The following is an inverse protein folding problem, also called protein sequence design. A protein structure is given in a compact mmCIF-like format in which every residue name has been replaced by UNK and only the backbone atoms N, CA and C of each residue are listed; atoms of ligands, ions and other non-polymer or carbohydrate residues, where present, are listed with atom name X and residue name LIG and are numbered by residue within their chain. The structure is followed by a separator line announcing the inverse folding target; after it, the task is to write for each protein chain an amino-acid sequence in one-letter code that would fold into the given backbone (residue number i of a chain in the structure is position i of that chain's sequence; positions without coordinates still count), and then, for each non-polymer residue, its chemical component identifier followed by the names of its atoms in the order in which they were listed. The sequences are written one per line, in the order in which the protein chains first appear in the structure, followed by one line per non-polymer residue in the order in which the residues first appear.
data_IF_960498240305
#
_entry.id   IF_960498240305
#
_cell.length_a   1.000
_cell.length_b   1.000
_cell.length_c   1.000
_cell.angle_alpha   90.00
_cell.angle_beta   90.00
_cell.angle_gamma   90.00
#
_symmetry.space_group_name_H-M   'P 1'
#
loop_
_entity.id
_entity.type
_entity.pdbx_description
1 polymer ?
#
# COMPACT_ATOMS: atom_id res chain seq x y z
N UNK A 1 -3.35 16.59 64.27
CA UNK A 1 -2.95 17.59 62.44
C UNK A 1 -1.52 17.15 62.07
N UNK A 2 -0.52 16.41 62.31
CA UNK A 2 0.61 16.22 61.44
C UNK A 2 0.39 14.80 61.18
N UNK A 3 -0.40 13.86 62.11
CA UNK A 3 -0.55 12.47 61.62
C UNK A 3 -1.33 12.27 60.15
N UNK A 4 -2.22 12.97 60.23
CA UNK A 4 -3.04 12.87 58.80
C UNK A 4 -2.44 13.55 57.36
N UNK A 5 -2.01 15.01 57.46
CA UNK A 5 -0.84 14.90 56.47
C UNK A 5 0.14 13.88 56.12
N UNK A 6 0.70 12.98 57.18
CA UNK A 6 1.59 11.90 56.60
C UNK A 6 1.05 10.68 55.72
N UNK A 7 -0.35 10.37 56.35
CA UNK A 7 -1.03 9.55 55.78
C UNK A 7 -1.46 9.80 54.03
N UNK A 8 -2.07 11.15 54.02
CA UNK A 8 -2.02 11.68 52.82
C UNK A 8 -1.18 11.98 51.83
N UNK A 9 0.28 11.78 52.21
CA UNK A 9 1.12 12.02 51.21
C UNK A 9 1.81 10.76 50.90
N UNK A 10 1.65 9.84 52.06
CA UNK A 10 1.83 7.94 52.30
C UNK A 10 0.77 7.68 50.92
N UNK A 11 -0.95 7.70 50.86
CA UNK A 11 -1.65 7.82 49.75
C UNK A 11 -1.55 8.28 48.94
N UNK A 12 -1.20 9.42 48.59
CA UNK A 12 -0.47 10.23 47.19
C UNK A 12 0.77 9.59 46.73
N UNK A 13 1.65 9.04 47.45
CA UNK A 13 3.15 8.26 46.99
C UNK A 13 2.28 7.15 46.64
N UNK A 14 1.72 6.32 46.80
CA UNK A 14 0.95 5.18 46.44
C UNK A 14 0.02 5.29 45.46
N UNK A 15 -0.52 6.39 45.31
CA UNK A 15 -1.46 6.57 43.68
C UNK A 15 -0.58 7.09 42.83
N UNK A 16 0.75 7.74 42.93
CA UNK A 16 1.81 8.06 42.48
C UNK A 16 1.83 6.53 41.39
N UNK A 17 2.91 5.55 42.52
CA UNK A 17 3.19 4.42 42.34
C UNK A 17 2.49 3.59 41.62
N UNK A 18 1.42 3.55 41.91
CA UNK A 18 0.37 2.19 41.47
C UNK A 18 0.04 2.72 39.89
N UNK A 19 -0.09 4.20 39.42
CA UNK A 19 0.35 4.36 37.91
C UNK A 19 1.16 4.28 37.31
N UNK A 20 2.52 4.22 37.68
CA UNK A 20 3.87 3.71 37.08
C UNK A 20 3.85 2.28 36.69
N UNK A 21 3.05 1.55 37.40
CA UNK A 21 3.24 0.23 36.90
C UNK A 21 1.80 -0.51 36.66
N UNK A 22 1.45 0.65 35.12
CA UNK A 22 0.77 -0.69 34.59
C UNK A 22 1.18 -1.29 33.94
N UNK A 23 0.95 -2.75 34.23
CA UNK A 23 2.14 -4.37 33.57
C UNK A 23 2.00 -4.09 32.00
N UNK A 24 3.07 -3.36 31.24
CA UNK A 24 2.72 -3.90 29.54
C UNK A 24 1.90 -4.59 29.14
N UNK A 25 0.32 -4.72 28.63
CA UNK A 25 -0.12 -5.53 28.32
C UNK A 25 0.08 -5.93 26.77
N UNK A 26 1.45 -6.93 26.96
CA UNK A 26 1.83 -7.40 25.70
C UNK A 26 1.01 -7.71 24.93
N UNK A 27 -0.49 -8.16 24.97
CA UNK A 27 -0.99 -9.01 23.91
C UNK A 27 -1.70 -7.64 22.95
N UNK A 28 -2.46 -6.56 24.09
CA UNK A 28 -2.57 -5.29 22.91
C UNK A 28 -1.09 -4.47 22.47
N UNK A 29 -0.02 -5.36 23.02
CA UNK A 29 1.40 -4.12 22.86
C UNK A 29 1.44 -5.68 20.99
N UNK A 30 1.34 -6.41 20.82
CA UNK A 30 1.21 -7.47 19.77
C UNK A 30 0.17 -6.58 18.68
N UNK A 31 -1.03 -6.31 19.48
CA UNK A 31 -1.89 -5.96 18.38
C UNK A 31 -1.98 -5.06 17.80
N UNK A 32 -1.31 -3.97 18.56
CA UNK A 32 -0.93 -2.37 17.96
C UNK A 32 0.07 -2.49 16.87
N UNK A 33 1.50 -3.66 16.86
CA UNK A 33 2.29 -3.66 16.49
C UNK A 33 2.08 -4.60 15.15
N UNK A 34 0.68 -5.33 15.09
CA UNK A 34 0.74 -6.10 13.70
C UNK A 34 -0.39 -5.14 13.31
N UNK A 35 -1.17 -4.15 13.59
CA UNK A 35 -2.17 -3.06 13.10
C UNK A 35 -0.68 -2.17 12.36
N UNK A 36 0.41 -1.69 12.61
CA UNK A 36 1.43 -1.34 11.98
C UNK A 36 2.18 -1.91 10.92
N UNK A 37 2.31 -3.41 11.32
CA UNK A 37 2.52 -4.56 10.00
C UNK A 37 1.60 -5.14 9.01
N UNK A 38 0.40 -5.09 8.83
CA UNK A 38 -0.60 -5.04 8.45
C UNK A 38 -0.81 -3.96 7.30
N UNK A 39 -0.53 -2.66 7.73
CA UNK A 39 -0.55 -1.24 7.18
C UNK A 39 0.63 -1.02 6.18
N UNK A 40 1.63 -1.62 6.41
CA UNK A 40 2.73 -1.41 5.46
C UNK A 40 2.93 -2.31 4.48
N UNK A 41 2.61 -3.60 5.28
CA UNK A 41 2.05 -4.77 3.71
C UNK A 41 0.75 -4.24 3.11
N UNK A 42 -0.08 -3.77 3.42
CA UNK A 42 -1.38 -3.13 2.66
C UNK A 42 -0.88 -1.90 1.66
N UNK A 43 0.66 -1.15 2.36
CA UNK A 43 0.82 -0.41 0.94
C UNK A 43 1.88 -0.23 0.32
N UNK A 44 2.34 -1.34 0.51
CA UNK A 44 3.69 -2.14 -0.38
C UNK A 44 4.93 -2.67 0.13
N UNK A 45 5.37 -2.72 1.48
CA UNK A 45 6.25 -3.34 2.01
C UNK A 45 6.26 -4.82 1.71
N UNK A 46 7.78 -4.70 1.06
CA UNK A 46 8.09 -6.25 0.85
C UNK A 46 8.09 -7.14 2.21
N UNK A 47 8.00 -8.11 2.42
CA UNK A 47 7.72 -9.48 3.27
C UNK A 47 8.60 -9.53 4.07
N UNK A 48 9.77 -9.48 3.68
CA UNK A 48 11.00 -9.69 4.96
C UNK A 48 11.38 -8.31 5.40
N UNK A 49 10.78 -6.92 4.78
CA UNK A 49 11.09 -6.17 5.56
C UNK A 49 9.96 -6.02 6.90
N UNK A 50 8.83 -6.51 6.40
CA UNK A 50 7.72 -6.64 7.52
C UNK A 50 8.19 -7.35 8.88
N UNK A 51 8.30 -8.71 8.32
CA UNK A 51 8.86 -9.44 9.19
C UNK A 51 9.81 -8.89 10.16
N UNK A 52 10.95 -8.62 9.48
CA UNK A 52 12.53 -7.74 10.31
C UNK A 52 11.94 -6.28 11.33
N UNK A 53 11.14 -5.56 10.17
CA UNK A 53 10.19 -4.88 11.40
C UNK A 53 9.17 -5.37 12.35
N UNK A 54 9.01 -6.54 12.39
CA UNK A 54 7.89 -6.96 13.84
C UNK A 54 8.73 -7.68 14.63
N UNK A 55 9.46 -8.18 14.29
CA UNK A 55 10.93 -8.77 14.97
C UNK A 55 11.35 -7.67 15.91
N UNK A 56 11.91 -6.58 15.19
CA UNK A 56 12.95 -5.86 16.01
C UNK A 56 11.82 -4.81 16.82
N UNK A 57 10.47 -4.54 16.51
CA UNK A 57 9.96 -4.37 17.43
C UNK A 57 9.65 -5.11 19.05
N UNK A 58 9.09 -5.90 18.50
CA UNK A 58 8.75 -6.71 19.32
C UNK A 58 9.83 -7.66 20.53
N UNK A 59 11.34 -7.29 19.65
CA UNK A 59 12.40 -7.56 20.87
C UNK A 59 12.52 -6.06 21.52
N UNK A 60 12.44 -5.15 20.77
CA UNK A 60 12.60 -3.71 21.81
C UNK A 60 12.20 -3.85 23.26
N UNK A 61 10.63 -4.07 23.50
CA UNK A 61 9.86 -4.54 24.58
C UNK A 61 10.40 -5.80 25.37
N UNK A 62 11.39 -6.61 25.12
CA UNK A 62 12.09 -7.66 25.89
C UNK A 62 11.58 -9.08 25.43
N UNK A 63 10.28 -8.88 24.30
CA UNK A 63 10.31 -10.38 23.95
C UNK A 63 11.23 -11.37 23.21
N UNK A 64 11.20 -12.31 23.60
CA UNK A 64 11.75 -13.32 23.05
C UNK A 64 11.44 -14.44 22.34
N UNK A 65 11.99 -15.44 21.76
CA UNK A 65 11.52 -16.16 20.67
C UNK A 65 10.17 -16.03 19.65
N UNK A 66 10.29 -14.92 19.38
CA UNK A 66 9.62 -14.08 17.77
C UNK A 66 9.59 -14.68 17.03
N UNK A 67 8.61 -15.50 16.32
CA UNK A 67 8.39 -16.37 15.48
C UNK A 67 7.50 -15.26 14.26
N UNK A 68 7.89 -14.80 13.40
CA UNK A 68 7.14 -14.06 12.26
C UNK A 68 6.76 -14.59 10.85
N UNK A 69 6.05 -15.14 10.73
CA UNK A 69 5.64 -15.31 9.06
C UNK A 69 4.50 -14.38 8.42
N UNK A 70 5.21 -13.92 7.34
CA UNK A 70 4.34 -13.28 6.49
C UNK A 70 3.94 -13.86 4.84
N UNK A 71 2.77 -13.59 4.69
CA UNK A 71 2.49 -14.04 3.22
C UNK A 71 2.07 -12.85 3.15
N UNK A 72 1.54 -12.16 1.57
CA UNK A 72 0.57 -11.36 1.00
C UNK A 72 -0.85 -11.08 1.41
N UNK A 73 -1.58 -12.12 2.14
CA UNK A 73 -3.14 -12.37 2.66
C UNK A 73 -3.13 -12.28 4.02
N UNK A 74 -1.84 -12.57 5.06
CA UNK A 74 -1.90 -13.27 6.31
C UNK A 74 -0.68 -12.72 7.07
N UNK A 75 -0.74 -12.15 8.18
CA UNK A 75 0.44 -11.80 8.87
C UNK A 75 0.23 -12.82 10.32
N UNK A 76 1.26 -13.93 10.72
CA UNK A 76 0.79 -14.78 11.83
C UNK A 76 2.03 -13.95 12.63
N UNK A 77 1.81 -13.85 14.22
CA UNK A 77 3.48 -13.36 15.01
C UNK A 77 3.41 -14.57 16.36
N UNK A 78 4.11 -15.13 16.24
CA UNK A 78 4.13 -15.87 17.56
C UNK A 78 5.27 -15.33 18.74
N UNK A 79 4.73 -15.07 19.70
CA UNK A 79 6.17 -14.17 20.87
C UNK A 79 6.09 -15.05 22.08
N UNK A 80 7.35 -14.79 23.06
CA UNK A 80 7.36 -15.11 24.29
C UNK A 80 7.48 -13.60 24.99
N UNK A 81 6.82 -13.40 25.75
CA UNK A 81 6.24 -12.23 26.42
C UNK A 81 7.30 -12.45 27.83
N UNK A 82 8.15 -11.42 28.20
CA UNK A 82 8.51 -11.50 29.25
C UNK A 82 8.21 -11.54 30.63
N UNK A 83 7.12 -11.98 30.90
CA UNK A 83 6.35 -12.77 32.12
C UNK A 83 6.74 -14.20 31.86
N UNK A 84 6.39 -14.35 30.42
CA UNK A 84 6.50 -16.32 30.28
C UNK A 84 5.41 -16.48 29.26
N UNK A 85 4.49 -15.50 28.87
CA UNK A 85 3.40 -15.62 28.15
C UNK A 85 3.49 -16.13 26.68
N UNK A 86 3.12 -17.06 26.34
CA UNK A 86 3.30 -17.39 24.59
C UNK A 86 2.39 -16.88 24.33
N UNK A 87 2.24 -15.86 23.18
CA UNK A 87 1.43 -15.16 22.61
C UNK A 87 1.35 -15.54 20.92
N UNK A 88 0.05 -15.57 20.72
CA UNK A 88 -0.19 -15.97 18.70
C UNK A 88 -1.08 -15.30 18.87
N UNK A 89 -1.10 -14.28 17.32
CA UNK A 89 -2.01 -13.58 16.62
C UNK A 89 -1.66 -13.57 15.35
N UNK A 90 -3.06 -13.55 14.81
CA UNK A 90 -2.91 -13.62 13.22
C UNK A 90 -3.60 -12.45 12.97
N UNK A 91 -3.12 -11.94 11.61
CA UNK A 91 -4.31 -11.12 11.21
C UNK A 91 -4.08 -11.08 9.81
N UNK A 92 -5.23 -11.11 9.28
CA UNK A 92 -5.85 -11.08 7.51
C UNK A 92 -5.68 -10.21 6.93
N UNK A 93 -4.87 -9.92 6.04
CA UNK A 93 -4.89 -9.03 5.05
C UNK A 93 -5.91 -8.98 3.95
N UNK A 94 -6.98 -8.02 3.35
CA UNK A 94 -7.73 -8.14 2.43
C UNK A 94 -7.50 -6.91 1.48
N UNK A 95 -6.70 -5.65 2.01
CA UNK A 95 -6.45 -4.69 1.38
C UNK A 95 -5.28 -5.13 0.35
N UNK A 96 -5.23 -4.01 -1.10
CA UNK A 96 -4.28 -3.68 -1.22
C UNK A 96 -3.92 -2.33 -1.76
N UNK A 97 -3.31 -1.40 -1.37
CA UNK A 97 -2.71 -0.45 -1.87
C UNK A 97 -1.67 -0.13 -2.22
N UNK A 98 -0.86 0.96 -3.05
CA UNK A 98 0.20 1.22 -3.24
C UNK A 98 0.65 2.81 -2.80
N UNK A 99 1.35 3.07 -1.28
CA UNK A 99 1.30 4.45 -0.81
C UNK A 99 2.24 4.68 0.26
N UNK A 100 3.74 4.63 -1.15
CA UNK A 100 5.08 4.75 -0.45
C UNK A 100 5.59 6.37 0.41
N UNK A 101 4.15 7.08 0.57
CA UNK A 101 4.70 8.04 1.43
C UNK A 101 3.98 7.69 2.80
N UNK A 102 3.28 7.06 2.62
CA UNK A 102 2.92 6.30 4.11
C UNK A 102 3.71 5.15 4.87
N UNK A 103 3.98 4.42 3.69
CA UNK A 103 5.23 3.32 3.52
C UNK A 103 6.63 3.71 4.06
N UNK A 104 7.18 4.98 3.75
CA UNK A 104 8.02 5.57 4.65
C UNK A 104 7.95 6.41 6.35
N UNK A 105 6.72 6.76 6.70
CA UNK A 105 5.82 7.19 7.63
C UNK A 105 5.72 5.94 8.65
N UNK A 106 5.60 4.78 8.05
CA UNK A 106 5.62 3.43 9.09
C UNK A 106 7.11 2.89 9.04
N UNK A 107 7.61 2.62 8.17
CA UNK A 107 8.92 2.79 8.44
C UNK A 107 9.63 3.41 9.45
N UNK A 108 9.26 5.21 9.78
CA UNK A 108 9.75 5.77 10.60
C UNK A 108 9.63 5.69 11.55
N UNK A 109 7.95 5.23 11.98
CA UNK A 109 7.10 5.12 13.53
C UNK A 109 7.62 3.50 13.91
N UNK A 110 8.23 2.68 12.60
CA UNK A 110 8.52 0.94 13.84
C UNK A 110 10.11 1.59 13.85
N UNK A 111 11.16 2.38 13.99
CA UNK A 111 12.40 2.72 14.23
C UNK A 111 12.32 3.73 15.47
N UNK A 112 11.37 4.25 15.66
CA UNK A 112 11.31 4.82 16.74
C UNK A 112 10.27 4.22 18.29
N UNK A 113 9.61 2.89 17.91
CA UNK A 113 9.44 2.29 18.43
C UNK A 113 10.67 1.62 19.23
N UNK A 114 11.77 1.31 18.67
CA UNK A 114 12.90 0.21 18.54
C UNK A 114 13.60 1.23 19.28
N UNK A 115 13.80 2.12 18.97
CA UNK A 115 14.98 3.12 19.65
C UNK A 115 14.27 3.66 21.76
N UNK A 116 12.81 4.05 20.93
CA UNK A 116 12.25 4.54 22.78
C UNK A 116 11.10 3.83 23.23
N UNK A 117 10.73 2.51 22.83
CA UNK A 117 10.21 1.70 23.27
C UNK A 117 9.14 2.66 23.68
N UNK A 118 7.52 3.07 23.09
CA UNK A 118 7.05 4.42 23.53
C UNK A 118 5.60 3.34 24.73
N UNK A 119 5.06 3.57 25.27
CA UNK A 119 3.74 3.14 25.95
C UNK A 119 2.70 3.30 24.79
N UNK A 120 1.92 2.39 25.06
CA UNK A 120 0.78 1.95 23.90
C UNK A 120 -0.24 3.09 23.68
N UNK A 121 -0.16 3.79 25.07
CA UNK A 121 -0.63 5.30 24.39
C UNK A 121 -0.23 5.98 23.20
N UNK A 122 0.51 5.94 23.68
CA UNK A 122 1.90 6.92 22.70
C UNK A 122 1.96 6.36 21.53
N UNK A 123 2.21 4.76 21.34
CA UNK A 123 2.18 4.18 19.91
C UNK A 123 0.99 4.25 19.02
N UNK A 124 -0.15 4.44 19.81
CA UNK A 124 -1.23 4.77 19.68
C UNK A 124 -1.64 5.60 18.40
N UNK A 125 -1.42 6.66 19.21
CA UNK A 125 -1.38 8.43 19.22
C UNK A 125 -0.78 8.37 17.66
N UNK A 126 0.65 7.84 17.81
CA UNK A 126 1.68 8.09 16.45
C UNK A 126 0.85 7.38 15.17
N UNK A 127 0.80 6.29 15.18
CA UNK A 127 0.23 5.37 14.59
C UNK A 127 -0.91 5.96 13.69
N UNK A 128 -1.97 6.39 14.77
CA UNK A 128 -3.42 7.45 14.13
C UNK A 128 -2.47 8.76 13.54
N UNK A 129 -1.77 9.17 13.78
CA UNK A 129 -1.53 10.57 13.28
C UNK A 129 -0.51 10.15 11.98
N UNK A 130 0.00 9.02 11.77
CA UNK A 130 0.38 8.63 10.60
C UNK A 130 -0.70 7.77 9.58
N UNK A 131 -2.10 7.34 9.86
CA UNK A 131 -2.81 7.06 9.36
C UNK A 131 -4.12 8.21 8.94
N UNK A 132 -3.99 8.94 9.74
CA UNK A 132 -4.76 10.07 9.86
C UNK A 132 -4.01 11.38 8.96
N UNK A 133 -2.79 11.33 8.10
CA UNK A 133 -2.10 12.16 7.41
C UNK A 133 -2.23 12.14 6.13
N UNK A 134 -2.72 13.84 5.91
CA UNK A 134 -3.10 13.98 4.47
C UNK A 134 -2.25 13.54 3.11
N UNK A 135 -2.91 13.07 2.38
CA UNK A 135 -2.38 11.90 1.03
C UNK A 135 -2.04 13.26 0.24
N UNK A 136 -1.37 13.12 -0.38
CA UNK A 136 -1.02 14.10 -1.84
C UNK A 136 -2.27 14.63 -2.00
N UNK A 137 -2.75 15.54 -2.69
CA UNK A 137 -4.04 16.09 -3.24
C UNK A 137 -4.18 15.58 -4.69
N UNK A 138 -5.42 15.33 -5.32
CA UNK A 138 -6.48 14.97 -5.99
C UNK A 138 -5.84 15.46 -7.21
N UNK A 139 -5.37 16.83 -7.56
CA UNK A 139 -4.82 17.26 -8.44
C UNK A 139 -3.80 16.51 -8.97
N UNK A 140 -2.98 16.64 -8.08
CA UNK A 140 -1.19 16.25 -8.45
C UNK A 140 -1.67 14.76 -9.30
N UNK A 141 -2.28 14.18 -9.01
CA UNK A 141 -2.51 12.59 -9.90
C UNK A 141 -3.12 13.14 -10.86
N UNK A 142 -3.86 13.78 -11.13
CA UNK A 142 -4.07 14.45 -12.95
C UNK A 142 -2.26 14.82 -13.47
N UNK A 143 -2.00 15.77 -12.96
CA UNK A 143 -0.79 15.78 -13.07
C UNK A 143 0.40 14.79 -13.81
N UNK A 144 0.44 14.07 -12.44
CA UNK A 144 1.32 13.24 -12.73
C UNK A 144 0.66 12.22 -13.95
N UNK A 145 -0.46 11.91 -14.06
CA UNK A 145 -1.26 11.03 -15.15
C UNK A 145 -0.68 11.50 -16.38
N UNK A 146 -0.86 13.26 -17.09
CA UNK A 146 -0.28 13.84 -17.91
C UNK A 146 1.03 13.81 -18.66
N UNK A 147 1.90 13.71 -17.56
CA UNK A 147 3.23 13.54 -17.30
C UNK A 147 3.44 11.61 -17.90
N UNK A 148 3.24 11.22 -17.20
CA UNK A 148 3.61 9.86 -17.41
C UNK A 148 2.63 9.49 -19.29
N UNK A 149 1.96 9.55 -18.96
CA UNK A 149 0.80 8.97 -20.60
C UNK A 149 1.27 9.83 -21.66
N UNK A 150 1.94 10.99 -21.37
CA UNK A 150 1.91 12.15 -22.77
C UNK A 150 3.42 11.47 -22.65
N UNK A 151 4.20 11.51 -21.59
CA UNK A 151 5.87 11.30 -21.56
C UNK A 151 6.20 9.90 -22.61
N UNK A 152 5.28 9.00 -21.75
CA UNK A 152 6.05 7.39 -22.41
C UNK A 152 5.32 7.34 -23.63
N UNK A 153 3.98 8.24 -24.18
CA UNK A 153 3.43 8.07 -25.87
C UNK A 153 4.50 8.95 -26.71
N UNK A 154 5.02 9.77 -26.09
CA UNK A 154 6.50 10.20 -26.85
C UNK A 154 7.84 9.21 -27.07
N UNK A 155 8.08 8.85 -25.69
CA UNK A 155 9.04 7.63 -25.38
C UNK A 155 9.45 6.72 -26.22
N UNK A 156 8.35 5.91 -26.21
CA UNK A 156 7.98 5.21 -27.15
C UNK A 156 7.62 5.37 -29.26
N UNK A 157 7.95 6.82 -29.44
CA UNK A 157 8.43 6.91 -30.76
C UNK A 157 6.62 7.84 -31.30
N UNK A 158 6.38 8.52 -30.36
CA UNK A 158 4.99 8.95 -30.57
C UNK A 158 5.15 10.37 -30.97
N UNK A 159 4.37 10.99 -31.60
CA UNK A 159 5.21 12.81 -32.17
C UNK A 159 4.34 13.50 -30.33
N UNK A 160 4.53 14.98 -30.61
CA UNK A 160 4.00 15.63 -29.67
C UNK A 160 2.68 15.55 -29.24
N UNK A 161 1.94 15.66 -30.24
CA UNK A 161 0.59 15.50 -30.91
C UNK A 161 0.27 14.02 -29.87
N UNK A 162 0.92 13.02 -30.15
CA UNK A 162 0.20 11.82 -29.64
C UNK A 162 0.49 11.80 -27.98
N UNK A 163 1.72 12.48 -27.79
CA UNK A 163 1.61 12.70 -26.47
C UNK A 163 0.38 13.30 -25.61
N UNK A 164 -0.33 14.82 -26.10
CA UNK A 164 -1.23 15.59 -26.29
C UNK A 164 -2.35 14.95 -25.79
N UNK A 165 -2.66 14.00 -27.29
CA UNK A 165 -3.45 12.81 -26.33
C UNK A 165 -3.86 11.84 -25.88
N UNK A 166 -2.44 11.39 -25.36
CA UNK A 166 -2.62 10.32 -24.37
C UNK A 166 -2.51 10.63 -22.96
N UNK A 167 -1.88 12.37 -23.02
CA UNK A 167 -1.85 12.91 -21.52
C UNK A 167 -3.57 13.29 -21.24
N UNK A 168 -4.45 13.61 -22.40
CA UNK A 168 -5.91 13.63 -22.04
C UNK A 168 -6.65 12.32 -22.07
N UNK A 169 -6.37 11.18 -22.34
CA UNK A 169 -6.74 10.03 -22.20
C UNK A 169 -6.50 9.35 -20.93
N UNK A 170 -4.75 9.64 -20.28
CA UNK A 170 -4.53 9.78 -19.31
C UNK A 170 -5.24 10.37 -17.85
N UNK A 171 -5.87 11.33 -18.26
CA UNK A 171 -6.96 12.24 -16.62
C UNK A 171 -8.08 11.01 -17.15
N UNK A 172 -8.59 10.86 -18.22
CA UNK A 172 -9.94 10.12 -18.62
C UNK A 172 -9.70 8.61 -17.47
N UNK A 173 -8.54 8.50 -17.97
CA UNK A 173 -8.13 6.88 -16.66
C UNK A 173 -8.36 7.27 -15.06
N UNK A 174 -7.57 8.30 -14.96
CA UNK A 174 -7.79 8.68 -13.97
C UNK A 174 -8.79 8.88 -12.94
N UNK A 175 -9.99 9.55 -14.03
CA UNK A 175 -11.05 9.82 -13.30
C UNK A 175 -12.02 8.81 -13.13
N UNK A 176 -11.69 7.88 -14.16
CA UNK A 176 -12.72 6.58 -14.62
C UNK A 176 -12.16 5.71 -13.04
N UNK A 177 -10.92 5.35 -12.73
CA UNK A 177 -10.55 4.73 -11.76
C UNK A 177 -11.18 5.46 -10.23
N UNK A 178 -10.99 6.97 -10.11
CA UNK A 178 -11.72 7.14 -8.97
C UNK A 178 -13.40 7.28 -8.95
N UNK A 179 -13.86 7.09 -10.26
CA UNK A 179 -15.17 7.09 -9.99
C UNK A 179 -15.78 5.49 -9.73
N UNK A 180 -14.92 4.55 -10.69
CA UNK A 180 -15.62 3.09 -10.62
C UNK A 180 -15.17 2.61 -9.08
N UNK A 181 -13.62 2.99 -8.20
CA UNK A 181 -13.25 2.01 -7.10
C UNK A 181 -14.34 2.65 -6.08
N UNK A 182 -15.18 3.29 -6.35
CA UNK A 182 -16.15 3.97 -5.15
C UNK A 182 -17.23 3.10 -4.80
N UNK A 183 -17.48 2.38 -5.99
CA UNK A 183 -18.61 1.44 -6.29
C UNK A 183 -18.26 0.07 -6.31
N UNK A 184 -17.29 -0.11 -6.70
CA UNK A 184 -16.73 -1.95 -7.22
C UNK A 184 -15.53 -2.12 -6.22
N UNK A 185 -15.79 -2.72 -5.47
CA UNK A 185 -14.03 -3.29 -5.01
C UNK A 185 -13.52 -4.03 -5.77
N UNK A 186 -13.86 -4.94 -7.13
CA UNK A 186 -13.49 -5.55 -7.93
C UNK A 186 -12.24 -4.84 -8.57
N UNK A 187 -10.96 -4.90 -8.42
CA UNK A 187 -10.05 -4.01 -9.16
C UNK A 187 -9.96 -4.74 -10.63
N UNK A 188 -10.12 -6.13 -10.96
CA UNK A 188 -9.90 -6.93 -12.27
C UNK A 188 -11.27 -6.22 -12.82
N UNK A 189 -12.45 -6.28 -12.23
CA UNK A 189 -13.04 -6.15 -13.66
C UNK A 189 -12.98 -3.83 -13.69
N UNK A 190 -12.52 -3.22 -12.40
CA UNK A 190 -12.55 -1.61 -12.84
C UNK A 190 -11.18 -1.48 -14.00
N UNK A 191 -10.05 -2.39 -13.81
CA UNK A 191 -9.44 -2.36 -15.07
C UNK A 191 -9.56 -2.53 -16.33
N UNK A 192 -10.60 -3.48 -16.35
CA UNK A 192 -10.87 -3.81 -17.36
C UNK A 192 -12.27 -2.97 -18.35
N UNK A 193 -12.88 -2.45 -17.60
CA UNK A 193 -13.67 -0.83 -17.96
C UNK A 193 -12.64 -0.32 -18.13
N UNK A 194 -11.95 0.58 -17.39
CA UNK A 194 -11.03 1.78 -17.72
C UNK A 194 -10.04 1.67 -18.40
N UNK A 195 -9.31 0.16 -18.69
CA UNK A 195 -8.41 -0.29 -20.42
C UNK A 195 -9.34 -0.20 -21.59
N UNK A 196 -10.72 -0.79 -21.44
CA UNK A 196 -11.69 -0.52 -22.48
C UNK A 196 -11.98 0.54 -23.01
N UNK A 197 -12.39 1.17 -22.03
CA UNK A 197 -12.54 2.90 -22.33
C UNK A 197 -11.57 3.65 -22.60
N UNK A 198 -10.37 3.64 -22.09
CA UNK A 198 -9.33 4.36 -22.21
C UNK A 198 -8.57 3.83 -23.80
N UNK A 199 -8.78 2.43 -24.41
CA UNK A 199 -8.54 2.23 -25.58
C UNK A 199 -9.55 2.72 -26.89
N UNK A 200 -11.02 2.94 -26.38
CA UNK A 200 -11.64 3.51 -27.16
C UNK A 200 -11.68 5.01 -27.19
N UNK A 201 -11.41 5.67 -26.03
CA UNK A 201 -11.07 7.18 -26.38
C UNK A 201 -9.77 7.44 -27.48
N UNK A 202 -8.67 6.50 -27.17
CA UNK A 202 -8.00 6.59 -27.79
C UNK A 202 -7.98 6.51 -29.39
N UNK A 203 -8.98 5.59 -29.98
CA UNK A 203 -8.82 5.23 -31.26
C UNK A 203 -9.75 6.69 -31.70
N UNK A 204 -11.20 7.38 -31.06
CA UNK A 204 -11.54 8.36 -30.88
C UNK A 204 -10.61 9.64 -31.53
N UNK A 205 -9.85 9.92 -30.59
CA UNK A 205 -9.03 11.12 -30.69
C UNK A 205 -8.46 11.47 -31.77
N UNK A 206 -7.94 10.05 -32.29
CA UNK A 206 -7.05 10.08 -33.64
C UNK A 206 -8.04 10.27 -34.80
N UNK A 207 -9.15 9.39 -34.31
CA UNK A 207 -10.44 9.43 -35.61
C UNK A 207 -10.67 11.34 -35.81
N UNK A 208 -10.92 11.90 -34.54
CA UNK A 208 -11.21 13.31 -34.85
C UNK A 208 -9.69 14.26 -35.04
N UNK A 209 -8.49 13.77 -35.86
CA UNK A 209 -7.45 14.08 -35.81
C UNK A 209 -6.59 14.98 -34.66
N UNK A 210 -7.09 14.61 -33.33
CA UNK A 210 -6.23 14.55 -32.39
C UNK A 210 -5.01 13.72 -31.81
N UNK A 211 -4.03 13.21 -32.61
CA UNK A 211 -3.35 12.42 -32.39
C UNK A 211 -3.13 11.32 -33.99
N UNK A 212 -2.41 11.01 -34.17
CA UNK A 212 -1.94 10.18 -35.46
C UNK A 212 -1.76 8.63 -34.88
N UNK A 213 -0.48 8.55 -34.07
CA UNK A 213 -0.39 7.26 -33.88
C UNK A 213 -1.51 6.69 -32.84
N UNK A 214 -2.34 5.50 -32.95
CA UNK A 214 -3.52 5.06 -32.02
C UNK A 214 -2.72 4.21 -30.97
N UNK A 215 -1.47 3.40 -31.09
CA UNK A 215 -0.89 2.37 -30.60
C UNK A 215 0.01 3.24 -29.62
N UNK A 216 0.94 4.34 -29.98
CA UNK A 216 1.44 4.65 -29.04
C UNK A 216 0.94 5.80 -28.20
N UNK A 217 -0.70 6.25 -28.23
CA UNK A 217 -1.21 7.04 -27.02
C UNK A 217 -2.02 5.89 -26.49
N UNK A 218 -2.22 4.73 -26.89
CA UNK A 218 -2.56 3.53 -25.83
C UNK A 218 -1.79 3.14 -24.91
N UNK A 219 -0.18 2.91 -25.64
CA UNK A 219 0.79 2.63 -24.46
C UNK A 219 1.69 3.63 -23.78
N UNK A 220 0.99 4.69 -24.27
CA UNK A 220 1.01 6.21 -23.10
C UNK A 220 -0.16 6.13 -21.86
N UNK A 221 -1.42 5.55 -22.24
CA UNK A 221 -2.32 5.59 -21.11
C UNK A 221 -2.51 4.26 -20.46
N UNK A 222 -1.80 3.13 -21.49
CA UNK A 222 -1.36 1.82 -20.38
C UNK A 222 -0.40 1.69 -18.98
N UNK A 223 0.63 2.89 -19.18
CA UNK A 223 1.33 3.05 -18.38
C UNK A 223 1.04 3.27 -16.60
N UNK A 224 0.03 3.61 -17.27
CA UNK A 224 -0.57 4.39 -15.45
C UNK A 224 -1.28 3.10 -14.87
N UNK A 225 -1.78 2.38 -15.54
CA UNK A 225 -2.43 0.82 -15.22
C UNK A 225 -1.33 -0.36 -15.00
N UNK A 226 -0.62 -0.03 -15.81
CA UNK A 226 0.53 -1.42 -15.28
C UNK A 226 1.18 -1.60 -13.96
N UNK A 227 1.08 -2.80 -13.59
CA UNK A 227 1.44 -3.30 -12.02
C UNK A 227 2.88 -3.37 -11.92
N UNK A 228 3.96 -2.40 -12.22
CA UNK A 228 5.02 -2.34 -12.39
C UNK A 228 5.84 -2.93 -11.32
N UNK A 229 5.51 -2.05 -9.66
CA UNK A 229 5.76 -2.25 -8.60
C UNK A 229 5.96 -3.44 -8.04
N UNK A 230 4.36 -3.76 -8.07
CA UNK A 230 3.86 -5.01 -7.60
C UNK A 230 4.72 -6.28 -8.47
N UNK A 231 5.32 -6.39 -9.81
CA UNK A 231 5.80 -7.10 -10.43
C UNK A 231 7.86 -7.23 -9.80
N UNK A 232 8.07 -5.62 -9.66
CA UNK A 232 9.16 -6.01 -8.75
C UNK A 232 9.73 -6.49 -7.87
N UNK A 233 8.40 -6.03 -6.89
CA UNK A 233 8.34 -6.75 -5.23
C UNK A 233 8.56 -7.85 -5.70
N UNK A 234 7.79 -8.80 -6.45
CA UNK A 234 7.10 -9.95 -6.62
C UNK A 234 8.47 -10.58 -6.96
N UNK A 235 9.79 -10.33 -8.10
CA UNK A 235 10.59 -10.79 -8.12
C UNK A 235 11.74 -10.54 -7.33
N UNK A 236 11.34 -9.03 -6.25
CA UNK A 236 12.20 -9.23 -5.20
C UNK A 236 11.97 -10.78 -4.12
N UNK A 237 11.08 -10.49 -3.67
CA UNK A 237 10.46 -11.71 -2.71
C UNK A 237 10.54 -12.90 -3.13
N UNK A 238 10.99 -13.39 -4.24
CA UNK A 238 11.70 -14.71 -4.82
C UNK A 238 13.14 -14.45 -4.60
N UNK A 239 13.92 -13.32 -4.85
CA UNK A 239 15.26 -13.85 -5.15
C UNK A 239 15.24 -13.84 -3.50
N UNK A 240 15.12 -12.95 -2.55
CA UNK A 240 15.00 -13.11 -1.07
C UNK A 240 14.31 -14.38 -0.23
N UNK A 241 13.92 -15.33 -0.85
CA UNK A 241 13.66 -16.09 -0.88
C UNK A 241 12.09 -17.17 -0.57
N UNK A 242 11.31 -15.97 -0.10
CA UNK A 242 9.94 -15.79 -0.16
C UNK A 242 9.68 -16.22 -1.48
N UNK A 243 9.85 -17.49 -1.82
CA UNK A 243 9.37 -18.17 -3.26
C UNK A 243 7.74 -17.86 -3.26
N UNK A 244 7.04 -18.74 -2.35
CA UNK A 244 5.59 -18.77 -2.12
C UNK A 244 4.91 -17.25 -2.54
N UNK A 245 5.08 -16.20 -1.39
CA UNK A 245 5.12 -14.76 -1.61
C UNK A 245 4.84 -14.23 -3.27
N UNK A 246 6.48 -14.02 -3.07
CA UNK A 246 6.96 -13.79 -4.75
C UNK A 246 5.91 -14.16 -5.96
N UNK A 247 5.55 -15.70 -5.79
CA UNK A 247 5.05 -16.12 -6.90
C UNK A 247 3.05 -16.28 -6.90
N UNK A 248 2.62 -15.58 -5.86
CA UNK A 248 1.46 -15.17 -5.45
C UNK A 248 1.59 -13.52 -6.31
N UNK A 249 2.16 -12.93 -5.72
CA UNK A 249 2.24 -11.33 -6.46
C UNK A 249 2.31 -11.52 -8.11
N UNK A 250 3.41 -12.30 -8.64
CA UNK A 250 3.53 -12.20 -9.76
C UNK A 250 2.34 -12.28 -10.37
N UNK A 251 1.61 -13.77 -10.20
CA UNK A 251 0.45 -14.15 -10.91
C UNK A 251 -0.76 -13.14 -11.08
N UNK A 252 -0.54 -12.74 -9.85
CA UNK A 252 -1.96 -11.95 -9.38
C UNK A 252 -1.61 -10.22 -10.57
N UNK A 253 -0.39 -9.85 -10.14
CA UNK A 253 0.21 -8.98 -11.18
C UNK A 253 -0.15 -8.77 -13.00
N UNK A 254 -0.10 -10.47 -13.04
CA UNK A 254 0.26 -10.78 -14.54
C UNK A 254 -1.36 -11.03 -15.06
N UNK A 255 -2.12 -11.72 -13.96
CA UNK A 255 -3.38 -11.28 -14.02
C UNK A 255 -3.89 -10.42 -14.54
N UNK A 256 -3.83 -8.87 -13.50
CA UNK A 256 -4.07 -7.99 -13.41
C UNK A 256 -3.76 -7.09 -15.32
N UNK A 257 -2.21 -7.53 -15.76
CA UNK A 257 -2.04 -7.04 -17.09
C UNK A 257 -2.55 -7.83 -18.45
N UNK A 258 -3.33 -8.73 -17.82
CA UNK A 258 -4.19 -9.15 -19.28
C UNK A 258 -5.28 -8.86 -18.82
N UNK A 259 -6.21 -9.11 -17.76
CA UNK A 259 -7.18 -8.11 -17.80
C UNK A 259 -7.48 -6.36 -18.46
N UNK A 260 -6.05 -5.83 -18.28
CA UNK A 260 -5.91 -4.60 -19.18
C UNK A 260 -5.65 -4.75 -20.59
N UNK A 261 -4.69 -5.33 -20.84
CA UNK A 261 -4.57 -6.16 -22.52
C UNK A 261 -5.88 -6.45 -23.02
N UNK A 262 -6.67 -7.53 -22.60
CA UNK A 262 -8.37 -7.51 -23.03
C UNK A 262 -9.48 -6.48 -22.77
N UNK A 263 -8.75 -5.40 -21.81
CA UNK A 263 -9.49 -3.88 -22.20
C UNK A 263 -9.17 -3.28 -23.66
N UNK A 264 -8.27 -3.02 -23.65
CA UNK A 264 -7.90 -2.67 -24.78
C UNK A 264 -7.61 -3.64 -25.95
N UNK A 265 -7.53 -4.71 -26.28
CA UNK A 265 -8.01 -5.46 -27.20
C UNK A 265 -9.45 -5.36 -27.82
N UNK A 266 -10.14 -5.38 -26.46
CA UNK A 266 -11.29 -5.41 -27.21
C UNK A 266 -12.23 -4.11 -27.50
N UNK A 267 -11.28 -2.88 -27.23
CA UNK A 267 -11.60 -1.43 -28.08
C UNK A 267 -11.53 -1.78 -29.85
N UNK A 268 -9.86 -2.39 -29.77
CA UNK A 268 -9.96 -2.48 -31.12
C UNK A 268 -10.93 -3.30 -32.12
N UNK A 269 -10.78 -4.36 -31.45
CA UNK A 269 -11.93 -5.34 -32.15
C UNK A 269 -13.49 -4.52 -32.98
N UNK A 270 -13.69 -3.84 -31.27
CA UNK A 270 -15.08 -3.27 -31.61
C UNK A 270 -14.69 -2.32 -33.16
N UNK A 271 -14.09 -1.59 -33.07
CA UNK A 271 -13.96 -0.69 -34.13
C UNK A 271 -13.07 -1.12 -35.47
N UNK A 272 -13.17 -2.17 -35.02
CA UNK A 272 -12.50 -2.92 -36.60
C UNK A 272 -11.12 -3.03 -37.28
N UNK A 273 -10.69 -3.00 -36.59
CA UNK A 273 -8.89 -2.76 -36.50
C UNK A 273 -8.27 -2.38 -37.89
N UNK A 274 -9.15 -1.20 -38.46
CA UNK A 274 -8.77 -0.81 -39.59
C UNK A 274 -8.31 0.39 -39.11
N UNK A 275 -7.86 1.02 -38.23
CA UNK A 275 -6.66 1.80 -38.18
C UNK A 275 -5.58 1.87 -37.01
N UNK A 276 -5.33 0.56 -37.68
CA UNK A 276 -3.70 0.13 -36.78
C UNK A 276 -2.42 0.26 -38.25
#
# INVERSE_FOLDING_TARGET
MIERASKEKASKGQEAGSMENAEMNYSRLLQAILDIAEEMLVVGAEVSRVEDSVERMCGAYGCDRINVFVITSNIQVTMEAPDGEILTQIRRIIRNDVNFDRLDYLNDLSRYICAETPSLAQLNEKFDGVMNRKIYSVWMKYVSAIFIAGGFAVFFGGQLLDGAASALVGIAVIWLLNALSKRDHNLLATNFVVSFAAGLLSITLVHFGIGIHVDKIMIGAIMIQIPGIAMTNAVRDMLTGDLATGLLRLVNSLLLAAVIACGFALSILLTGGGIL
#
